data_IF_956784425814
#
_entry.id   IF_956784425814
#
_cell.length_a   1.000
_cell.length_b   1.000
_cell.length_c   1.000
_cell.angle_alpha   90.00
_cell.angle_beta   90.00
_cell.angle_gamma   90.00
#
_symmetry.space_group_name_H-M   'P 1'
#
loop_
_entity.id
_entity.type
_entity.pdbx_description
1 polymer ?
#
# COMPACT_ATOMS: atom_id res chain seq x y z
N UNK A 1 -8.97 -1.54 4.47
CA UNK A 1 -7.90 -2.44 3.63
C UNK A 1 -6.71 -3.25 4.50
N UNK A 2 -5.52 -1.64 5.10
CA UNK A 2 -4.24 -2.34 5.97
C UNK A 2 -4.81 -3.74 6.80
N UNK A 3 -5.98 -3.25 7.67
CA UNK A 3 -6.06 -4.40 9.01
C UNK A 3 -6.58 -5.63 8.13
N UNK A 4 -7.35 -6.04 7.22
CA UNK A 4 -7.71 -7.01 6.16
C UNK A 4 -6.15 -7.67 5.71
N UNK A 5 -5.28 -6.84 4.91
CA UNK A 5 -4.13 -7.58 3.98
C UNK A 5 -3.13 -8.14 5.73
N UNK A 6 -3.67 -7.65 6.77
CA UNK A 6 -2.43 -8.48 8.17
C UNK A 6 -3.40 -9.77 8.36
N UNK A 7 -4.76 -9.86 8.09
CA UNK A 7 -5.29 -10.78 8.19
C UNK A 7 -5.08 -12.16 7.30
N UNK A 8 -4.71 -11.49 5.94
CA UNK A 8 -4.74 -12.14 4.84
C UNK A 8 -2.91 -13.00 5.13
N UNK A 9 -2.19 -12.21 5.73
CA UNK A 9 -1.18 -12.66 6.13
C UNK A 9 -0.88 -13.60 7.00
N UNK A 10 -1.67 -13.46 8.22
CA UNK A 10 -1.65 -14.02 8.99
C UNK A 10 -1.70 -15.61 8.61
N UNK A 11 -3.18 -15.54 7.32
CA UNK A 11 -3.51 -16.92 6.49
C UNK A 11 -2.67 -17.52 6.02
N UNK A 12 -1.39 -16.94 6.07
CA UNK A 12 -0.16 -17.85 4.91
C UNK A 12 -0.23 -17.21 3.51
N UNK A 13 -1.00 -15.86 3.46
CA UNK A 13 -1.24 -15.75 1.86
C UNK A 13 -0.47 -13.74 1.66
N UNK A 14 0.21 -13.88 0.66
CA UNK A 14 0.88 -12.52 0.67
C UNK A 14 -0.39 -11.69 0.23
N UNK A 15 -0.16 -10.47 0.95
CA UNK A 15 -0.54 -9.00 0.74
C UNK A 15 -0.72 -8.50 -0.26
N UNK A 16 0.39 -8.82 -1.04
CA UNK A 16 0.51 -7.73 -2.74
C UNK A 16 -0.98 -8.42 -3.68
N UNK A 17 -1.74 -9.87 -3.70
CA UNK A 17 -3.00 -9.91 -3.93
C UNK A 17 -4.12 -9.18 -3.73
N UNK A 18 -4.27 -8.44 -2.46
CA UNK A 18 -4.80 -7.13 -2.49
C UNK A 18 -4.90 -6.11 -2.62
N UNK A 19 -3.68 -5.80 -1.96
CA UNK A 19 -3.34 -4.33 -2.52
C UNK A 19 -3.01 -4.27 -4.09
N UNK A 20 -3.62 -4.91 -5.07
CA UNK A 20 -3.49 -4.46 -6.32
C UNK A 20 -4.59 -3.66 -6.55
N UNK A 21 -5.49 -4.10 -5.91
CA UNK A 21 -7.22 -3.30 -5.91
C UNK A 21 -7.00 -2.15 -5.48
N UNK A 22 -6.52 -1.78 -4.59
CA UNK A 22 -5.97 -0.10 -4.29
C UNK A 22 -5.56 0.32 -5.05
N UNK A 23 -4.65 -0.03 -5.71
CA UNK A 23 -3.77 0.81 -6.55
C UNK A 23 -4.29 1.88 -7.39
N UNK A 24 -5.51 1.84 -7.98
CA UNK A 24 -6.35 2.76 -8.62
C UNK A 24 -6.93 3.78 -7.59
N UNK A 25 -6.85 4.01 -6.40
CA UNK A 25 -8.33 4.22 -5.59
C UNK A 25 -7.58 5.90 -5.33
N UNK A 26 -6.44 6.31 -5.82
CA UNK A 26 -5.77 7.71 -5.45
C UNK A 26 -5.31 8.12 -7.17
N UNK A 27 -6.64 7.66 -8.17
CA UNK A 27 -6.14 8.30 -9.59
C UNK A 27 -6.33 9.90 -9.62
N UNK A 28 -5.51 10.60 -10.05
CA UNK A 28 -5.50 12.08 -10.04
C UNK A 28 -5.34 12.67 -8.91
N UNK A 29 -5.11 11.73 -7.59
CA UNK A 29 -4.71 12.97 -6.78
C UNK A 29 -2.98 13.21 -6.58
N UNK A 30 -2.86 14.10 -5.63
CA UNK A 30 -1.37 14.46 -5.58
C UNK A 30 -0.67 13.24 -4.35
N UNK A 31 0.67 12.95 -4.94
CA UNK A 31 0.91 11.58 -4.41
C UNK A 31 0.26 10.28 -4.71
N UNK A 32 -0.75 9.89 -5.57
CA UNK A 32 -0.55 9.11 -6.60
C UNK A 32 0.40 8.13 -6.96
N UNK A 33 1.50 8.88 -7.92
CA UNK A 33 2.80 8.32 -8.11
C UNK A 33 2.82 7.38 -6.95
N UNK A 34 3.35 8.24 -5.72
CA UNK A 34 4.32 7.48 -4.38
C UNK A 34 3.46 6.57 -3.96
N UNK A 35 2.48 6.67 -4.10
CA UNK A 35 1.64 5.42 -3.74
C UNK A 35 1.47 4.68 -3.99
N UNK A 36 1.36 4.27 -5.71
CA UNK A 36 1.95 2.97 -6.51
C UNK A 36 3.42 2.53 -6.41
N UNK A 37 4.07 3.30 -6.20
CA UNK A 37 5.47 3.02 -6.19
C UNK A 37 5.63 2.26 -4.91
N UNK A 38 5.25 2.70 -3.94
CA UNK A 38 5.36 1.58 -2.70
C UNK A 38 4.31 1.00 -2.39
N UNK A 39 3.79 0.39 -3.07
CA UNK A 39 2.53 -0.78 -3.35
C UNK A 39 2.61 -1.70 -4.47
N UNK A 40 3.41 -1.44 -4.96
CA UNK A 40 3.69 -2.14 -6.34
C UNK A 40 5.17 -2.39 -5.95
N UNK A 41 6.14 -2.10 -4.90
CA UNK A 41 7.44 -2.46 -4.93
C UNK A 41 8.03 -4.02 -4.11
N UNK A 42 8.20 -4.68 -4.82
CA UNK A 42 8.73 -5.98 -4.97
C UNK A 42 9.76 -5.83 -3.29
N UNK A 43 10.46 -4.70 -3.34
CA UNK A 43 11.63 -5.33 -2.16
C UNK A 43 10.39 -5.17 -0.47
N UNK A 44 8.97 -4.53 -0.96
CA UNK A 44 8.36 -4.12 0.42
C UNK A 44 7.17 -5.24 0.60
N UNK A 45 7.47 -6.17 -0.73
CA UNK A 45 6.44 -7.32 -0.17
C UNK A 45 6.75 -8.68 1.00
N UNK A 46 7.59 -8.29 1.63
CA UNK A 46 7.81 -8.90 2.75
C UNK A 46 7.57 -8.36 4.15
N UNK A 47 6.98 -6.94 3.84
CA UNK A 47 7.51 -6.05 4.84
C UNK A 47 5.45 -6.35 5.49
N UNK A 48 5.33 -5.82 6.65
CA UNK A 48 4.00 -5.62 7.44
C UNK A 48 3.40 -4.22 6.79
N UNK A 49 2.11 -4.58 6.19
CA UNK A 49 1.12 -3.75 5.34
C UNK A 49 1.20 -2.25 6.12
N UNK A 50 1.02 -2.78 7.82
CA UNK A 50 1.36 -1.07 8.05
C UNK A 50 2.30 -0.38 8.26
N UNK A 51 3.56 -0.93 8.09
CA UNK A 51 4.98 -0.53 7.73
C UNK A 51 4.65 0.47 6.25
N UNK A 52 3.86 -0.49 5.10
CA UNK A 52 3.89 0.21 3.98
C UNK A 52 3.01 1.07 3.41
N UNK A 53 1.97 0.77 3.95
CA UNK A 53 0.55 2.16 4.08
C UNK A 53 1.10 2.92 4.98
N UNK A 54 2.34 3.25 5.92
CA UNK A 54 3.26 4.14 6.13
C UNK A 54 3.63 5.02 4.98
N UNK A 55 4.91 3.95 4.90
CA UNK A 55 5.83 5.06 3.53
C UNK A 55 4.81 5.56 2.14
N UNK A 56 3.78 4.71 2.44
CA UNK A 56 2.97 4.80 1.22
C UNK A 56 1.92 6.41 1.26
N UNK A 57 2.16 6.72 2.73
CA UNK A 57 1.32 8.31 3.10
C UNK A 57 2.02 9.25 3.03
N UNK A 58 3.65 8.80 3.26
CA UNK A 58 4.96 9.75 3.61
C UNK A 58 4.79 10.91 2.25
N UNK A 59 4.75 10.08 1.14
CA UNK A 59 4.74 11.02 -0.16
C UNK A 59 3.68 11.08 -0.50
N UNK A 60 2.77 12.30 0.12
CA UNK A 60 1.21 12.36 0.17
C UNK A 60 1.62 13.75 0.41
N UNK A 61 1.63 14.97 -0.20
CA UNK A 61 1.80 16.26 0.52
C UNK A 61 0.57 16.70 0.89
N UNK A 62 0.71 17.14 2.24
CA UNK A 62 -0.48 17.71 3.23
C UNK A 62 -1.25 19.07 1.59
N UNK A 63 -2.39 18.57 1.80
CA UNK A 63 -3.86 19.84 1.11
C UNK A 63 -3.08 20.75 1.88
N UNK A 64 -3.35 22.23 1.17
CA UNK A 64 -3.36 23.06 2.05
C UNK A 64 -3.97 23.52 3.00
#
# INVERSE_FOLDING_TARGET
MVAYMQQVVAGGEPWSHVSRHMLGLRNGMPGARHWRQVWSDHRLKREDPARVSRLAREGVPALP
#
